data_IF_866586635406
#
_entry.id   IF_866586635406
#
_cell.length_a   1.000
_cell.length_b   1.000
_cell.length_c   1.000
_cell.angle_alpha   90.00
_cell.angle_beta   90.00
_cell.angle_gamma   90.00
#
_symmetry.space_group_name_H-M   'P 1'
#
loop_
_entity.id
_entity.type
_entity.pdbx_description
1 polymer ?
#
# COMPACT_ATOMS: atom_id res chain seq x y z
N UNK A 1 -1.06 -20.23 -17.87
CA UNK A 1 -0.23 -19.70 -19.16
C UNK A 1 0.16 -18.37 -18.98
N UNK A 2 1.41 -17.87 -19.02
CA UNK A 2 1.62 -15.89 -18.52
C UNK A 2 2.46 -15.73 -20.08
N UNK A 3 2.11 -15.29 -20.35
CA UNK A 3 2.62 -14.25 -21.48
C UNK A 3 2.83 -12.55 -20.76
N UNK A 4 4.08 -12.15 -20.79
CA UNK A 4 4.29 -11.11 -20.72
C UNK A 4 3.67 -10.16 -21.40
N UNK A 5 2.63 -9.57 -21.74
CA UNK A 5 2.12 -8.74 -22.52
C UNK A 5 2.82 -7.02 -22.56
N UNK A 6 3.69 -6.99 -23.70
CA UNK A 6 4.13 -5.79 -23.17
C UNK A 6 2.64 -4.50 -24.18
N UNK A 7 2.79 -3.43 -23.55
CA UNK A 7 1.77 -2.33 -24.01
C UNK A 7 2.79 -1.34 -24.33
N UNK A 8 2.85 -0.41 -25.30
CA UNK A 8 3.36 0.73 -25.48
C UNK A 8 2.07 2.18 -26.32
N UNK A 9 2.44 2.77 -25.83
CA UNK A 9 1.74 4.09 -26.00
C UNK A 9 1.01 4.44 -24.98
N UNK A 10 -0.21 6.08 -25.18
CA UNK A 10 -0.40 6.54 -24.12
C UNK A 10 -1.78 5.44 -23.34
N UNK A 11 -1.46 4.93 -22.20
CA UNK A 11 -2.08 4.59 -20.97
C UNK A 11 -3.23 5.34 -20.65
N UNK A 12 -4.64 5.13 -20.59
CA UNK A 12 -5.46 6.37 -19.87
C UNK A 12 -5.93 5.06 -18.88
N UNK A 13 -5.40 5.77 -17.57
CA UNK A 13 -5.88 5.14 -16.19
C UNK A 13 -6.62 6.14 -15.01
N UNK A 14 -6.89 5.98 -13.78
CA UNK A 14 -7.33 6.63 -12.90
C UNK A 14 -6.72 6.29 -11.88
N UNK A 15 -6.27 7.38 -10.73
CA UNK A 15 -5.34 7.25 -9.59
C UNK A 15 -6.11 7.91 -8.38
N UNK A 16 -6.44 6.75 -7.89
CA UNK A 16 -7.44 7.46 -6.80
C UNK A 16 -6.84 7.72 -5.20
N UNK A 17 -6.90 8.48 -4.34
CA UNK A 17 -5.84 8.29 -3.08
C UNK A 17 -7.19 9.04 -1.98
N UNK A 18 -7.12 8.18 -1.07
CA UNK A 18 -7.94 8.45 -0.01
C UNK A 18 -6.85 8.65 1.44
N UNK A 19 -7.33 10.18 2.01
CA UNK A 19 -6.51 10.62 3.51
C UNK A 19 -7.56 10.30 4.46
N UNK A 20 -6.83 9.62 6.02
CA UNK A 20 -7.86 10.46 7.47
C UNK A 20 -7.57 11.41 7.39
N UNK A 21 -8.10 11.87 9.01
CA UNK A 21 -8.34 13.24 9.30
C UNK A 21 -6.98 13.80 9.70
N UNK A 22 -6.06 12.95 9.72
CA UNK A 22 -4.56 13.10 9.89
C UNK A 22 -3.60 13.57 8.44
N UNK A 23 -4.31 13.44 7.45
CA UNK A 23 -3.98 13.42 5.99
C UNK A 23 -2.95 12.53 5.73
N UNK A 24 -2.80 10.85 6.43
CA UNK A 24 -2.28 10.32 6.15
C UNK A 24 -3.09 9.24 5.10
N UNK A 25 -2.66 8.68 3.65
CA UNK A 25 -3.20 8.02 3.01
C UNK A 25 -3.37 6.75 3.69
N UNK A 26 -4.87 6.32 3.44
CA UNK A 26 -5.54 4.98 3.93
C UNK A 26 -5.76 4.22 2.64
N UNK A 27 -5.91 4.84 1.49
CA UNK A 27 -5.83 4.08 0.55
C UNK A 27 -5.43 4.44 -1.14
N UNK A 28 -4.70 3.53 -1.89
CA UNK A 28 -4.59 4.28 -3.52
C UNK A 28 -5.42 3.06 -4.42
N UNK A 29 -6.12 3.92 -4.86
CA UNK A 29 -6.59 3.01 -6.33
C UNK A 29 -6.13 2.96 -7.33
N UNK A 30 -5.15 2.03 -7.99
CA UNK A 30 -4.66 2.43 -9.84
C UNK A 30 -6.28 1.55 -10.76
N UNK A 31 -6.87 2.25 -11.37
CA UNK A 31 -7.95 1.49 -12.20
C UNK A 31 -9.32 1.59 -11.04
N UNK A 32 -9.61 0.21 -10.79
CA UNK A 32 -10.51 -0.44 -9.80
C UNK A 32 -10.20 -0.92 -9.05
N UNK A 33 -8.68 -1.22 -8.63
CA UNK A 33 -8.03 -1.88 -8.00
C UNK A 33 -7.89 -1.11 -6.29
N UNK A 34 -8.18 -1.03 -5.43
CA UNK A 34 -7.87 -0.23 -4.30
C UNK A 34 -6.83 -1.17 -3.39
N UNK A 35 -5.75 -0.53 -2.81
CA UNK A 35 -4.82 -0.89 -1.71
C UNK A 35 -4.97 -0.04 -1.10
N UNK A 36 -5.29 -1.02 0.58
CA UNK A 36 -5.95 -0.03 1.74
C UNK A 36 -4.23 -0.13 2.39
N UNK A 37 -3.83 1.32 3.46
CA UNK A 37 -2.92 0.81 4.24
C UNK A 37 -3.12 1.05 6.13
N UNK A 38 -2.77 1.02 6.71
CA UNK A 38 -3.06 0.82 8.09
C UNK A 38 -1.58 0.89 8.74
N UNK A 39 -2.15 1.69 10.19
CA UNK A 39 -1.15 2.70 10.87
C UNK A 39 -1.15 2.10 11.94
N UNK A 40 -0.09 2.46 12.77
CA UNK A 40 0.06 2.41 14.36
C UNK A 40 -0.46 3.47 15.26
N UNK A 41 -0.19 3.89 16.37
CA UNK A 41 -0.86 5.05 17.33
C UNK A 41 0.34 6.19 16.63
N UNK A 42 1.48 5.56 16.53
CA UNK A 42 2.30 6.97 15.85
C UNK A 42 2.00 7.01 14.85
N UNK A 43 1.58 6.59 14.02
CA UNK A 43 1.34 6.94 12.26
C UNK A 43 2.31 6.47 11.79
N UNK A 44 2.93 5.17 11.74
CA UNK A 44 3.92 4.38 11.09
C UNK A 44 2.89 3.58 10.76
N UNK A 45 3.19 3.13 9.27
CA UNK A 45 2.96 2.14 8.00
C UNK A 45 3.29 0.39 8.96
N UNK A 46 1.74 0.00 8.91
CA UNK A 46 2.00 -1.55 9.59
C UNK A 46 1.49 -2.42 8.55
N UNK A 47 0.48 -2.01 7.35
CA UNK A 47 0.20 -2.82 6.44
C UNK A 47 -0.10 -2.15 5.23
N UNK A 48 -0.11 -2.83 4.18
CA UNK A 48 -0.21 -1.98 2.43
C UNK A 48 -0.94 -3.62 1.73
N UNK A 49 -2.22 -3.61 1.57
CA UNK A 49 -2.99 -4.72 1.27
C UNK A 49 -2.58 -5.79 1.80
N UNK A 50 -2.01 -7.19 1.16
CA UNK A 50 -1.67 -7.90 1.73
C UNK A 50 -0.66 -8.15 2.68
N UNK A 51 0.89 -6.73 2.16
CA UNK A 51 1.72 -6.69 2.93
C UNK A 51 2.05 -6.30 4.29
N UNK A 52 1.95 -7.33 5.52
CA UNK A 52 2.00 -6.69 6.86
C UNK A 52 3.65 -6.15 7.27
N UNK A 53 3.98 -5.17 7.90
CA UNK A 53 5.05 -4.49 8.28
C UNK A 53 5.40 -4.81 10.02
N UNK A 54 6.24 -5.37 10.02
CA UNK A 54 6.63 -5.66 11.55
C UNK A 54 7.50 -4.19 11.90
N UNK A 55 7.07 -3.48 13.10
CA UNK A 55 8.07 -2.30 13.77
C UNK A 55 8.72 -2.77 15.15
N UNK A 56 9.58 -2.61 15.39
CA UNK A 56 10.53 -2.63 16.72
C UNK A 56 9.72 -1.57 17.49
N UNK A 57 9.03 -2.05 18.77
CA UNK A 57 7.73 -1.10 19.78
C UNK A 57 8.47 0.32 20.81
N UNK A 58 9.89 0.16 20.24
CA UNK A 58 10.83 1.26 21.28
C UNK A 58 11.51 1.62 20.20
N UNK A 59 11.74 1.90 19.04
CA UNK A 59 12.28 2.98 18.14
C UNK A 59 11.75 3.30 16.71
N UNK A 60 10.76 2.38 16.76
CA UNK A 60 9.86 2.13 15.22
C UNK A 60 10.66 1.70 14.18
N UNK A 61 11.78 1.41 14.33
CA UNK A 61 12.18 0.35 12.93
C UNK A 61 11.79 -0.26 12.86
N UNK A 62 11.89 -0.75 11.22
CA UNK A 62 11.72 -1.74 10.50
C UNK A 62 11.86 -2.75 10.98
N UNK A 63 11.65 -3.96 11.37
CA UNK A 63 12.05 -5.53 11.81
C UNK A 63 11.88 -6.29 11.03
N UNK A 64 10.70 -6.14 10.17
CA UNK A 64 10.48 -7.40 8.79
C UNK A 64 8.64 -6.78 8.09
N UNK A 65 9.14 -7.51 6.96
CA UNK A 65 7.79 -7.70 6.50
C UNK A 65 7.16 -8.97 5.78
N UNK A 66 5.77 -8.92 5.96
CA UNK A 66 5.27 -10.79 5.51
C UNK A 66 4.13 -10.24 4.44
N UNK A 67 4.36 -11.02 3.27
CA UNK A 67 3.64 -11.15 2.32
C UNK A 67 2.60 -12.23 2.66
N UNK A 68 0.96 -12.18 2.69
CA UNK A 68 0.11 -13.07 2.46
C UNK A 68 -0.43 -13.00 1.27
N UNK A 69 -1.31 -14.45 1.26
CA UNK A 69 -1.36 -14.91 -0.62
C UNK A 69 -3.08 -14.71 -0.20
#
# INVERSE_FOLDING_TARGET
MTGAGAVSGSVNGTVGVTYDANFRVVSRTVGATPINYTYDADGLLTGAGALSLSRDAQNGLLTGTTLSA
#
